data_IF_758198404934
#
_entry.id   IF_758198404934
#
_cell.length_a   1.000
_cell.length_b   1.000
_cell.length_c   1.000
_cell.angle_alpha   90.00
_cell.angle_beta   90.00
_cell.angle_gamma   90.00
#
_symmetry.space_group_name_H-M   'P 1'
#
loop_
_entity.id
_entity.type
_entity.pdbx_description
1 polymer ?
#
# COMPACT_ATOMS: atom_id res chain seq x y z
N UNK A 1 -57.78 38.00 20.93
CA UNK A 1 -57.88 37.25 20.05
C UNK A 1 -56.74 37.20 18.99
N UNK A 2 -55.78 37.73 18.90
CA UNK A 2 -54.41 38.16 18.73
C UNK A 2 -53.15 37.09 19.02
N UNK A 3 -53.29 37.06 20.39
CA UNK A 3 -52.03 36.36 20.70
C UNK A 3 -51.93 35.00 20.38
N UNK A 4 -52.89 34.36 20.41
CA UNK A 4 -53.08 32.91 19.77
C UNK A 4 -52.69 32.47 18.79
N UNK A 5 -53.36 33.40 17.57
CA UNK A 5 -52.51 33.58 16.01
C UNK A 5 -51.24 33.59 16.37
N UNK A 6 -50.14 34.60 16.61
CA UNK A 6 -48.70 34.46 16.89
C UNK A 6 -48.56 33.18 17.27
N UNK A 7 -48.93 32.95 18.18
CA UNK A 7 -47.88 31.27 18.89
C UNK A 7 -48.29 30.01 17.92
N UNK A 8 -49.21 30.35 16.93
CA UNK A 8 -49.38 29.30 16.22
C UNK A 8 -48.79 29.56 14.80
N UNK A 9 -48.29 30.85 14.55
CA UNK A 9 -47.34 30.84 13.31
C UNK A 9 -46.09 30.57 13.57
N UNK A 10 -45.95 31.15 15.05
CA UNK A 10 -44.25 30.68 15.58
C UNK A 10 -44.28 29.66 15.78
N UNK A 11 -44.61 28.43 15.97
CA UNK A 11 -44.92 27.08 15.97
C UNK A 11 -44.83 26.51 14.58
N UNK A 12 -45.77 26.80 13.50
CA UNK A 12 -45.48 26.43 12.56
C UNK A 12 -43.92 27.00 11.70
N UNK A 13 -43.26 28.03 12.04
CA UNK A 13 -42.37 28.44 11.49
C UNK A 13 -41.25 27.14 12.17
N UNK A 14 -41.17 27.38 13.34
CA UNK A 14 -40.08 26.23 13.93
C UNK A 14 -40.29 25.01 12.97
N UNK A 15 -41.00 24.68 13.04
CA UNK A 15 -41.45 23.22 12.13
C UNK A 15 -40.83 22.66 11.23
N UNK A 16 -41.03 23.86 9.97
CA UNK A 16 -40.64 24.07 8.63
C UNK A 16 -38.80 24.39 8.97
N UNK A 17 -38.72 25.29 9.43
CA UNK A 17 -36.79 24.99 9.70
C UNK A 17 -36.18 24.08 9.93
N UNK A 18 -36.82 23.35 10.57
CA UNK A 18 -36.62 21.42 11.86
C UNK A 18 -36.20 20.54 10.69
N UNK A 19 -37.68 21.03 9.43
CA UNK A 19 -36.92 19.93 8.26
C UNK A 19 -36.67 20.25 7.13
N UNK A 20 -36.01 21.21 7.19
CA UNK A 20 -34.62 21.85 5.69
C UNK A 20 -33.29 21.35 6.44
N UNK A 21 -33.23 20.55 7.43
CA UNK A 21 -31.94 20.23 7.88
C UNK A 21 -31.34 18.96 7.30
N UNK A 22 -32.50 18.26 7.38
CA UNK A 22 -32.52 17.08 7.15
C UNK A 22 -32.43 16.54 5.87
N UNK A 23 -32.08 17.38 4.66
CA UNK A 23 -32.24 17.24 3.30
C UNK A 23 -30.87 16.98 2.40
N UNK A 24 -29.80 17.36 3.27
CA UNK A 24 -28.14 17.98 2.99
C UNK A 24 -27.46 16.83 3.59
N UNK A 25 -27.30 15.80 3.29
CA UNK A 25 -27.11 14.62 3.73
C UNK A 25 -27.26 13.21 3.51
N UNK A 26 -27.23 12.97 2.20
CA UNK A 26 -26.65 11.54 1.92
C UNK A 26 -26.94 11.77 0.28
N UNK A 27 -25.78 12.14 -0.26
CA UNK A 27 -25.46 11.44 -1.57
C UNK A 27 -24.70 10.21 -1.32
N UNK A 28 -25.52 9.23 -1.84
CA UNK A 28 -24.44 7.53 -1.86
C UNK A 28 -23.86 7.99 -2.81
N UNK A 29 -22.54 7.89 -2.90
CA UNK A 29 -21.46 7.06 -4.07
C UNK A 29 -21.97 5.91 -4.40
N UNK A 30 -23.07 5.48 -5.50
CA UNK A 30 -22.71 3.97 -6.07
C UNK A 30 -21.04 3.97 -6.49
N UNK A 31 -20.31 3.78 -6.36
CA UNK A 31 -19.31 2.66 -7.15
C UNK A 31 -18.69 2.02 -5.95
N UNK A 32 -17.75 0.65 -6.49
CA UNK A 32 -17.02 -0.08 -5.70
C UNK A 32 -16.90 -1.10 -4.74
N UNK A 33 -18.09 -2.09 -4.74
CA UNK A 33 -17.64 -2.74 -3.96
C UNK A 33 -16.46 -2.96 -3.59
N UNK A 34 -16.17 -3.00 -2.20
CA UNK A 34 -14.88 -2.91 -1.38
C UNK A 34 -14.65 -4.35 -1.36
N UNK A 35 -13.82 -4.85 -2.46
CA UNK A 35 -12.95 -5.79 -2.37
C UNK A 35 -12.22 -5.49 -0.94
N UNK A 36 -12.62 -6.22 0.10
CA UNK A 36 -11.21 -6.51 1.18
C UNK A 36 -10.30 -6.80 0.47
N UNK A 37 -8.91 -6.65 0.47
CA UNK A 37 -7.50 -7.66 -0.02
C UNK A 37 -7.91 -8.60 1.21
N UNK A 38 -8.14 -9.80 1.01
CA UNK A 38 -7.79 -10.80 1.61
C UNK A 38 -6.71 -10.76 2.22
N UNK A 39 -5.10 -9.94 3.06
CA UNK A 39 -4.40 -10.68 3.27
C UNK A 39 -4.18 -11.92 3.58
N UNK A 40 -4.08 -13.02 2.72
CA UNK A 40 -3.95 -14.51 3.34
C UNK A 40 -1.93 -14.38 3.12
N UNK A 41 -1.68 -14.88 4.81
CA UNK A 41 -0.44 -15.25 5.22
C UNK A 41 -0.10 -16.44 4.24
N UNK A 42 0.66 -15.81 3.26
CA UNK A 42 1.59 -17.37 2.97
C UNK A 42 2.92 -18.16 3.64
N UNK A 43 2.66 -18.88 4.09
CA UNK A 43 3.54 -19.90 4.03
C UNK A 43 4.32 -20.43 3.33
N UNK A 44 5.36 -19.94 2.58
CA UNK A 44 6.06 -20.69 1.41
C UNK A 44 6.96 -21.41 2.01
N UNK A 45 6.82 -23.20 1.87
CA UNK A 45 8.22 -23.92 1.29
C UNK A 45 6.86 -25.07 0.58
N UNK A 46 7.95 -25.51 -0.86
CA UNK A 46 7.15 -26.51 -1.58
C UNK A 46 6.02 -25.90 -2.20
N UNK A 47 7.18 -25.66 -3.69
CA UNK A 47 6.33 -26.49 -4.78
C UNK A 47 7.36 -26.22 -6.08
N UNK A 48 8.12 -27.00 -6.35
CA UNK A 48 9.28 -27.01 -7.26
C UNK A 48 8.91 -28.00 -8.18
N UNK A 49 8.07 -27.61 -9.82
CA UNK A 49 8.11 -28.19 -10.89
C UNK A 49 7.56 -27.59 -12.02
N UNK A 50 7.86 -26.55 -13.26
CA UNK A 50 6.93 -26.53 -13.80
C UNK A 50 8.19 -25.58 -15.41
N UNK A 51 9.00 -26.42 -16.17
CA UNK A 51 10.26 -25.67 -16.97
C UNK A 51 9.78 -25.00 -17.16
N UNK A 52 10.98 -23.90 -17.10
CA UNK A 52 11.58 -22.65 -18.27
C UNK A 52 11.72 -22.23 -19.01
N UNK A 53 11.09 -22.58 -20.34
CA UNK A 53 11.72 -22.23 -21.77
C UNK A 53 12.15 -20.69 -21.59
N UNK A 54 13.81 -20.82 -21.67
CA UNK A 54 14.62 -19.70 -21.97
C UNK A 54 14.83 -18.29 -21.62
N UNK A 55 13.74 -18.10 -20.78
CA UNK A 55 13.27 -16.74 -20.05
C UNK A 55 14.33 -16.37 -19.06
N UNK A 56 15.34 -17.44 -18.30
CA UNK A 56 15.72 -17.00 -17.13
C UNK A 56 17.15 -16.42 -18.27
N UNK A 57 17.73 -16.43 -19.39
CA UNK A 57 18.42 -15.73 -19.87
C UNK A 57 18.75 -14.47 -20.21
N UNK A 58 17.28 -13.82 -20.36
CA UNK A 58 17.40 -12.97 -20.33
C UNK A 58 16.89 -11.14 -19.44
N UNK A 59 17.73 -10.99 -18.98
CA UNK A 59 17.50 -9.55 -18.40
C UNK A 59 16.61 -8.55 -18.46
N UNK A 60 15.51 -8.09 -17.69
CA UNK A 60 14.59 -7.25 -17.91
C UNK A 60 14.77 -6.50 -17.29
N UNK A 61 14.76 -4.84 -17.43
CA UNK A 61 14.41 -3.80 -16.32
C UNK A 61 13.05 -3.36 -15.86
N UNK A 62 12.79 -3.32 -14.38
CA UNK A 62 12.14 -3.08 -14.27
C UNK A 62 11.92 -1.67 -13.54
N UNK A 63 10.76 -0.77 -13.13
CA UNK A 63 11.29 0.32 -12.78
C UNK A 63 9.71 0.05 -11.23
N UNK A 64 10.32 0.65 -9.81
CA UNK A 64 9.60 0.67 -9.06
C UNK A 64 9.10 1.50 -8.19
N UNK A 65 8.32 1.81 -8.40
CA UNK A 65 8.25 3.58 -7.53
C UNK A 65 7.52 2.95 -6.15
N UNK A 66 8.01 3.34 -5.28
CA UNK A 66 7.40 3.61 -3.71
C UNK A 66 6.51 4.74 -2.99
N UNK A 67 5.69 4.61 -2.81
CA UNK A 67 4.73 5.93 -2.65
C UNK A 67 4.93 5.94 -0.98
N UNK A 68 5.13 6.67 -0.34
CA UNK A 68 5.24 6.82 1.35
C UNK A 68 4.59 7.51 1.39
N UNK A 69 3.48 7.19 2.44
CA UNK A 69 2.00 8.36 3.09
C UNK A 69 2.47 9.06 4.09
N UNK A 70 2.10 10.89 3.95
CA UNK A 70 2.19 12.00 4.43
C UNK A 70 2.42 11.55 6.18
N UNK A 71 2.04 10.65 6.53
CA UNK A 71 1.94 10.64 8.17
C UNK A 71 3.11 9.23 8.69
N UNK A 72 3.80 9.19 7.84
CA UNK A 72 5.21 8.85 7.89
C UNK A 72 6.21 9.67 9.06
N UNK A 73 6.57 8.73 9.81
CA UNK A 73 7.67 9.67 10.54
C UNK A 73 8.71 10.24 8.80
N UNK A 74 9.52 11.11 9.52
CA UNK A 74 10.33 12.10 8.63
C UNK A 74 11.53 11.01 8.17
N UNK A 75 12.16 10.06 8.67
CA UNK A 75 13.02 8.85 8.56
C UNK A 75 12.43 8.04 8.59
N UNK A 76 13.04 6.67 8.30
CA UNK A 76 13.02 5.69 8.89
C UNK A 76 14.74 5.03 8.89
N UNK A 77 14.60 4.61 9.56
CA UNK A 77 16.55 3.63 9.74
C UNK A 77 16.16 2.38 9.09
N UNK A 78 15.12 1.63 9.40
CA UNK A 78 14.49 -0.02 8.61
C UNK A 78 15.12 0.20 7.80
N UNK A 79 15.51 -1.48 7.25
CA UNK A 79 15.62 -2.11 6.02
C UNK A 79 14.37 -2.55 5.82
N UNK A 80 14.26 -2.29 4.46
CA UNK A 80 13.00 -2.52 3.63
C UNK A 80 13.36 -3.32 2.55
N UNK A 81 12.82 -4.51 2.54
CA UNK A 81 13.01 -5.40 1.55
C UNK A 81 11.62 -5.76 0.63
N UNK A 82 11.73 -5.91 -0.58
CA UNK A 82 10.67 -5.67 -1.60
C UNK A 82 10.46 -6.71 -2.21
N UNK A 83 9.87 -7.63 -2.22
CA UNK A 83 9.49 -9.00 -3.21
C UNK A 83 8.15 -9.05 -4.21
N UNK A 84 8.29 -8.98 -5.52
CA UNK A 84 7.15 -9.00 -6.53
C UNK A 84 7.80 -10.09 -7.43
N UNK A 85 6.39 -10.66 -7.88
CA UNK A 85 5.97 -11.66 -9.42
C UNK A 85 4.96 -11.80 -9.11
N UNK A 86 4.59 -13.21 -9.98
CA UNK A 86 3.48 -14.04 -10.42
C UNK A 86 3.31 -15.20 -9.09
N UNK A 87 2.06 -15.67 -9.35
CA UNK A 87 1.55 -16.66 -8.41
C UNK A 87 2.95 -17.78 -7.95
N UNK A 88 3.75 -18.00 -8.56
CA UNK A 88 4.54 -19.00 -7.81
C UNK A 88 5.98 -18.49 -7.77
N UNK A 89 6.48 -17.72 -8.38
CA UNK A 89 7.78 -17.18 -8.16
C UNK A 89 7.90 -15.53 -8.04
N UNK A 90 8.66 -15.01 -7.27
CA UNK A 90 9.14 -13.80 -6.79
C UNK A 90 10.69 -13.35 -6.89
N UNK A 91 10.44 -11.93 -8.05
CA UNK A 91 11.61 -11.18 -8.05
C UNK A 91 11.94 -10.43 -6.78
N UNK A 92 12.84 -10.27 -6.35
CA UNK A 92 13.58 -9.59 -5.14
C UNK A 92 14.19 -8.35 -5.44
N UNK A 93 13.56 -7.36 -4.95
CA UNK A 93 14.46 -6.22 -4.49
C UNK A 93 14.71 -5.85 -3.45
N UNK A 94 16.11 -5.80 -3.45
CA UNK A 94 16.48 -5.18 -1.80
C UNK A 94 16.18 -3.37 -2.26
N UNK A 95 15.67 -2.96 -1.70
CA UNK A 95 15.93 -1.41 -1.61
C UNK A 95 16.88 -1.39 0.32
N UNK A 96 18.00 -1.40 -0.70
CA UNK A 96 18.77 -0.79 0.99
C UNK A 96 18.42 0.61 1.17
N UNK A 97 17.37 0.92 2.25
CA UNK A 97 17.82 2.12 2.82
C UNK A 97 18.19 1.72 3.82
N UNK A 98 19.74 1.81 3.67
CA UNK A 98 20.61 2.30 4.71
C UNK A 98 20.16 4.08 5.22
N UNK A 99 19.35 3.68 6.67
CA UNK A 99 19.47 4.73 7.66
C UNK A 99 20.65 5.06 7.96
N UNK A 100 21.30 5.41 7.06
CA UNK A 100 23.52 5.66 7.36
C UNK A 100 23.28 7.01 5.91
N UNK A 101 24.02 7.54 6.10
CA UNK A 101 24.04 9.35 5.18
C UNK A 101 24.68 8.89 3.91
N UNK A 102 24.57 7.47 3.24
CA UNK A 102 24.81 7.33 1.89
C UNK A 102 23.93 6.26 1.33
N UNK A 103 22.43 6.33 1.59
CA UNK A 103 21.33 5.32 1.07
C UNK A 103 20.89 6.71 -0.45
N UNK A 104 20.75 5.36 -1.08
CA UNK A 104 19.89 6.33 -2.68
C UNK A 104 18.61 6.76 -2.49
N UNK A 105 18.08 6.21 -1.30
CA UNK A 105 16.23 5.96 -1.38
C UNK A 105 15.67 6.43 0.07
N UNK A 106 15.46 7.24 0.53
CA UNK A 106 15.27 7.81 1.84
C UNK A 106 13.81 7.65 3.00
N UNK A 107 12.66 6.79 1.13
CA UNK A 107 11.59 6.83 1.83
C UNK A 107 11.21 7.66 3.04
N UNK A 108 11.01 9.01 2.25
CA UNK A 108 10.80 10.56 3.48
C UNK A 108 8.94 10.30 2.98
N UNK A 109 8.24 10.88 3.90
CA UNK A 109 7.01 11.53 4.29
C UNK A 109 6.35 12.20 2.79
N UNK A 110 5.13 11.88 2.55
CA UNK A 110 4.56 12.13 1.13
C UNK A 110 5.44 12.67 -0.43
N UNK A 111 6.18 11.40 -0.06
CA UNK A 111 7.73 10.99 -1.46
C UNK A 111 7.11 10.06 -1.97
N UNK A 112 7.31 9.39 -3.42
CA UNK A 112 7.77 8.74 -4.19
C UNK A 112 8.93 8.84 -4.84
N UNK A 113 9.87 7.54 -3.83
CA UNK A 113 11.01 7.27 -4.43
C UNK A 113 10.86 6.05 -5.60
N UNK A 114 11.41 5.89 -6.88
CA UNK A 114 12.10 4.87 -7.83
C UNK A 114 13.27 4.24 -7.64
N UNK A 115 13.27 3.57 -8.04
CA UNK A 115 13.86 2.18 -8.41
C UNK A 115 14.29 1.77 -9.66
N UNK A 116 15.68 1.31 -10.39
CA UNK A 116 15.64 0.61 -11.39
C UNK A 116 16.11 -0.65 -10.93
N UNK A 117 15.69 -1.58 -11.48
CA UNK A 117 16.38 -3.32 -11.37
C UNK A 117 16.25 -3.69 -12.67
N UNK A 118 17.69 -4.93 -12.30
CA UNK A 118 17.49 -5.90 -13.46
C UNK A 118 16.62 -7.34 -12.56
N UNK A 119 16.12 -8.30 -13.18
CA UNK A 119 15.82 -9.02 -13.25
C UNK A 119 15.51 -9.95 -14.45
N UNK A 120 15.58 -11.54 -14.38
CA UNK A 120 14.97 -12.16 -15.44
C UNK A 120 13.30 -11.99 -15.89
N UNK A 121 13.51 -12.16 -16.95
CA UNK A 121 12.27 -11.47 -17.56
C UNK A 121 10.52 -12.27 -17.44
N UNK A 122 9.88 -12.31 -17.69
CA UNK A 122 8.43 -13.25 -17.77
C UNK A 122 7.67 -13.47 -16.76
N UNK A 123 7.38 -12.51 -15.74
CA UNK A 123 6.45 -12.76 -14.80
C UNK A 123 4.99 -11.79 -15.13
N UNK A 124 4.05 -12.69 -15.14
CA UNK A 124 2.76 -11.43 -14.94
C UNK A 124 2.87 -10.98 -13.26
N UNK A 125 3.13 -9.86 -13.12
CA UNK A 125 3.03 -9.41 -11.77
C UNK A 125 1.85 -9.07 -11.02
N UNK A 126 1.61 -10.09 -10.16
CA UNK A 126 0.55 -9.75 -9.97
C UNK A 126 0.37 -9.81 -8.04
N UNK A 127 1.72 -10.13 -7.68
CA UNK A 127 1.48 -9.87 -5.52
C UNK A 127 2.84 -9.23 -5.81
N UNK A 128 3.01 -8.75 -4.38
CA UNK A 128 4.28 -7.83 -4.06
C UNK A 128 3.77 -7.78 -2.40
N UNK A 129 5.45 -8.33 -1.76
CA UNK A 129 5.74 -8.52 -0.53
C UNK A 129 6.57 -7.30 0.38
N UNK A 130 6.28 -7.13 1.14
CA UNK A 130 7.00 -5.82 1.93
C UNK A 130 7.81 -6.40 3.05
N UNK A 131 9.34 -7.03 3.35
CA UNK A 131 9.81 -6.84 4.61
C UNK A 131 9.95 -5.83 5.25
N UNK A 132 10.25 -5.33 6.97
CA UNK A 132 10.65 -4.59 7.55
C UNK A 132 11.59 -5.09 8.43
N UNK A 133 12.95 -4.80 8.50
CA UNK A 133 14.03 -5.27 9.55
C UNK A 133 14.21 -4.10 10.57
N UNK A 134 14.78 -3.82 11.79
CA UNK A 134 15.39 -3.09 11.68
C UNK A 134 16.80 -3.49 12.22
N UNK A 135 17.51 -2.66 11.77
CA UNK A 135 18.88 -2.67 11.98
C UNK A 135 19.31 -3.01 13.29
N UNK A 136 19.98 -4.22 13.96
CA UNK A 136 20.20 -4.98 14.99
C UNK A 136 21.52 -4.50 15.43
N UNK A 137 21.90 -3.06 15.72
CA UNK A 137 23.41 -2.87 16.41
C UNK A 137 22.82 -2.62 17.92
N UNK A 138 22.33 -3.51 18.45
CA UNK A 138 22.31 -3.16 19.96
C UNK A 138 21.44 -1.88 20.52
N UNK A 139 21.62 -0.97 19.69
CA UNK A 139 21.10 0.54 19.94
C UNK A 139 19.07 0.55 19.71
N UNK A 140 18.55 0.01 21.10
CA UNK A 140 17.33 0.50 20.97
C UNK A 140 16.52 1.51 20.94
N UNK A 141 16.23 2.64 19.87
CA UNK A 141 15.97 3.52 19.24
C UNK A 141 14.48 3.59 20.09
N UNK A 142 14.44 4.80 20.99
CA UNK A 142 13.24 5.37 21.27
C UNK A 142 11.61 5.36 20.37
N UNK A 143 12.29 5.24 19.20
CA UNK A 143 11.34 5.93 18.13
C UNK A 143 11.27 4.34 17.19
N UNK A 144 10.35 3.00 17.49
CA UNK A 144 10.40 2.33 16.73
C UNK A 144 9.58 2.98 15.47
N UNK A 145 10.63 2.68 14.20
CA UNK A 145 10.72 3.17 12.91
C UNK A 145 8.99 3.04 12.13
N UNK A 146 8.06 3.95 12.19
CA UNK A 146 6.83 3.38 12.09
C UNK A 146 6.32 4.26 10.23
N UNK A 147 7.70 3.59 9.51
CA UNK A 147 7.18 3.98 7.97
C UNK A 147 6.16 3.37 7.43
N UNK A 148 5.39 4.04 6.88
CA UNK A 148 4.11 3.68 6.19
C UNK A 148 4.09 4.00 4.83
N UNK A 149 3.66 2.97 4.89
CA UNK A 149 3.63 2.41 3.01
C UNK A 149 2.46 3.18 2.29
N UNK A 150 2.15 3.97 1.12
CA UNK A 150 0.57 4.02 0.61
C UNK A 150 0.56 2.92 -0.73
N UNK A 151 1.39 3.30 -1.48
CA UNK A 151 1.55 1.87 -2.41
C UNK A 151 2.81 1.62 -3.33
N UNK A 152 2.71 0.45 -4.17
CA UNK A 152 3.83 0.26 -4.76
C UNK A 152 3.66 0.29 -6.02
N UNK A 153 4.05 0.73 -7.22
CA UNK A 153 3.70 0.47 -8.56
C UNK A 153 5.47 -0.08 -9.22
N UNK A 154 4.69 -1.22 -9.82
CA UNK A 154 6.12 -1.82 -10.88
C UNK A 154 5.69 -1.71 -12.19
N UNK A 155 6.61 -1.51 -12.79
CA UNK A 155 7.09 -1.22 -14.68
C UNK A 155 7.64 -2.30 -14.99
N UNK A 156 6.78 -3.22 -16.01
CA UNK A 156 7.65 -3.67 -16.47
C UNK A 156 7.76 -3.28 -17.92
N UNK A 157 8.66 -2.48 -18.80
CA UNK A 157 8.77 -2.58 -20.43
C UNK A 157 7.55 -2.63 -21.03
N UNK A 158 7.27 -4.29 -21.00
CA UNK A 158 6.56 -5.14 -21.88
C UNK A 158 4.98 -4.84 -21.78
N UNK A 159 4.74 -4.51 -20.40
CA UNK A 159 3.18 -4.74 -20.13
C UNK A 159 2.74 -3.15 -19.08
N UNK A 160 1.29 -2.80 -18.96
CA UNK A 160 1.06 -1.45 -18.32
C UNK A 160 1.60 -1.77 -16.84
N UNK A 161 2.19 -1.17 -15.88
CA UNK A 161 2.38 -1.21 -14.88
C UNK A 161 1.21 -1.26 -14.06
N UNK A 162 1.91 -2.22 -12.79
CA UNK A 162 0.71 -2.95 -11.71
C UNK A 162 0.88 -1.58 -10.56
N UNK A 163 0.17 -1.37 -9.91
CA UNK A 163 -0.23 -0.66 -8.38
C UNK A 163 -0.87 -1.32 -7.20
N UNK A 164 0.47 -1.99 -6.54
CA UNK A 164 -0.54 -2.28 -5.05
C UNK A 164 -0.98 -1.16 -4.01
N UNK A 165 -1.70 -1.45 -3.49
CA UNK A 165 -2.38 -0.48 -2.10
C UNK A 165 -2.67 -1.01 -1.28
N UNK A 166 -2.25 -0.31 -0.47
CA UNK A 166 -1.97 -1.16 1.24
C UNK A 166 -3.28 -0.11 1.65
N UNK A 167 -3.28 -0.67 3.10
CA UNK A 167 -4.80 0.04 3.92
C UNK A 167 -3.96 1.41 4.43
N UNK A 168 -4.78 2.56 4.28
CA UNK A 168 -4.63 3.67 5.20
C UNK A 168 -3.62 3.21 6.58
N UNK A 169 -2.58 3.83 6.59
CA UNK A 169 -1.44 4.13 7.96
C UNK A 169 -1.07 2.71 8.17
N UNK A 170 -0.84 1.83 7.10
CA UNK A 170 -0.72 0.32 7.42
C UNK A 170 1.14 0.70 7.27
N UNK A 171 1.26 -0.25 8.62
CA UNK A 171 3.28 -0.25 9.04
C UNK A 171 3.13 -1.79 8.75
N UNK A 172 4.68 -1.50 8.32
CA UNK A 172 4.77 -3.08 8.12
C UNK A 172 5.53 -3.79 8.99
N UNK A 173 5.00 -5.07 9.65
CA UNK A 173 5.42 -5.13 11.14
C UNK A 173 6.95 -5.92 10.85
N UNK A 174 7.70 -5.43 11.93
CA UNK A 174 9.65 -6.25 12.25
C UNK A 174 9.08 -7.26 13.15
N UNK A 175 8.99 -8.39 12.12
CA UNK A 175 8.58 -9.87 12.91
C UNK A 175 9.37 -10.44 11.87
N UNK A 176 10.24 -10.58 10.99
CA UNK A 176 10.39 -11.35 9.80
C UNK A 176 9.80 -12.02 8.95
N UNK A 177 8.46 -11.92 8.14
CA UNK A 177 7.66 -12.13 7.98
C UNK A 177 7.60 -10.87 6.83
N UNK A 178 6.64 -11.29 5.73
CA UNK A 178 6.36 -10.47 4.49
C UNK A 178 4.62 -10.20 4.41
N UNK A 179 4.98 -8.78 3.71
CA UNK A 179 3.50 -8.40 4.07
C UNK A 179 2.95 -7.50 2.51
N UNK A 180 1.96 -7.54 1.69
CA UNK A 180 1.72 -7.45 0.84
C UNK A 180 0.31 -7.66 0.32
N UNK A 181 -0.26 -6.65 -0.89
CA UNK A 181 -1.52 -7.41 -1.56
C UNK A 181 -1.10 -8.39 -2.96
N UNK A 182 -1.64 -9.84 -2.72
CA UNK A 182 -1.54 -10.67 -3.59
C UNK A 182 -2.87 -10.47 -4.57
N UNK A 183 -2.45 -10.19 -5.90
CA UNK A 183 -3.86 -9.91 -6.93
C UNK A 183 -3.68 -11.29 -7.57
N UNK A 184 -2.98 -12.44 -7.57
CA UNK A 184 -2.93 -13.53 -8.47
C UNK A 184 -3.79 -14.36 -8.45
N UNK A 185 -4.71 -14.52 -9.30
CA UNK A 185 -5.80 -15.57 -9.94
C UNK A 185 -5.46 -17.00 -8.69
N UNK A 186 -6.06 -17.39 -7.84
CA UNK A 186 -6.09 -18.69 -7.69
C UNK A 186 -6.66 -19.32 -8.87
N UNK A 187 -6.49 -20.28 -9.02
CA UNK A 187 -7.17 -21.39 -10.05
C UNK A 187 -8.02 -22.50 -9.14
#
# INVERSE_FOLDING_TARGET
MKRKKVSKIMKTLTLILTFSVIVLSHATPTLLTRIKPQMKQSSALDDAQLQPQNLDKLNCNYRVAIKTSCLSPLITNDRITLLFGNATRYETVYVENVGGPNSKTRLEPCKTDVLDLEGPCGYNICKVLIYRSRPHNGVRRPNDDRWIVESVTIDDYRKPPITFYYKPNYIIPDDGFGYGPNYCHRD
#
